data_IF_111649232312
#
_entry.id   IF_111649232312
#
_cell.length_a   1.000
_cell.length_b   1.000
_cell.length_c   1.000
_cell.angle_alpha   90.00
_cell.angle_beta   90.00
_cell.angle_gamma   90.00
#
_symmetry.space_group_name_H-M   'P 1'
#
loop_
_entity.id
_entity.type
_entity.pdbx_description
1 polymer ?
#
# COMPACT_ATOMS: atom_id res chain seq x y z
N UNK A 1 31.01 7.28 7.32
CA UNK A 1 30.02 8.59 7.11
C UNK A 1 28.59 7.89 7.92
N UNK A 2 28.48 8.36 8.60
CA UNK A 2 27.22 8.71 9.46
C UNK A 2 26.03 7.99 8.66
N UNK A 3 25.43 7.10 8.79
CA UNK A 3 24.05 6.26 7.87
C UNK A 3 23.04 7.62 8.25
N UNK A 4 22.54 8.33 7.07
CA UNK A 4 21.41 8.72 7.05
C UNK A 4 20.18 8.20 7.33
N UNK A 5 20.17 8.59 8.52
CA UNK A 5 18.05 7.92 8.85
C UNK A 5 17.58 8.97 7.94
N UNK A 6 16.42 8.24 6.91
CA UNK A 6 15.17 8.74 6.67
C UNK A 6 14.60 9.22 7.88
N UNK A 7 13.44 10.27 7.23
CA UNK A 7 13.03 11.28 7.88
C UNK A 7 11.52 10.42 7.82
N UNK A 8 11.46 10.84 9.77
CA UNK A 8 10.10 10.24 10.18
C UNK A 8 9.18 10.50 8.91
N UNK A 9 9.05 11.98 8.45
CA UNK A 9 7.68 12.26 8.19
C UNK A 9 7.43 10.98 6.56
N UNK A 10 8.66 10.59 5.72
CA UNK A 10 8.74 9.53 4.61
C UNK A 10 8.14 8.69 5.01
N UNK A 11 8.20 8.33 6.29
CA UNK A 11 7.80 6.61 7.11
C UNK A 11 6.31 7.13 7.08
N UNK A 12 5.68 8.09 8.20
CA UNK A 12 4.32 8.01 8.34
C UNK A 12 4.04 8.21 6.79
N UNK A 13 4.41 9.51 6.21
CA UNK A 13 3.59 9.84 4.80
C UNK A 13 3.01 8.21 4.05
N UNK A 14 4.43 7.55 3.56
CA UNK A 14 4.22 6.34 3.50
C UNK A 14 2.75 5.31 3.75
N UNK A 15 3.29 5.03 5.30
CA UNK A 15 2.14 4.38 5.84
C UNK A 15 0.61 4.99 5.96
N UNK A 16 0.75 6.31 5.92
CA UNK A 16 -0.74 7.21 5.93
C UNK A 16 -1.06 6.72 4.30
N UNK A 17 -0.16 7.10 3.26
CA UNK A 17 -0.70 7.63 2.40
C UNK A 17 -1.37 6.18 1.60
N UNK A 18 -0.91 5.30 1.93
CA UNK A 18 -1.50 3.89 1.95
C UNK A 18 -2.67 3.50 2.30
N UNK A 19 -2.93 4.09 3.86
CA UNK A 19 -3.93 3.90 4.16
C UNK A 19 -5.30 5.07 3.59
N UNK A 20 -5.05 6.17 3.16
CA UNK A 20 -6.08 7.15 2.78
C UNK A 20 -6.33 6.52 1.17
N UNK A 21 -5.32 5.85 0.51
CA UNK A 21 -5.70 5.11 -0.45
C UNK A 21 -6.82 3.80 -0.50
N UNK A 22 -6.42 2.95 0.46
CA UNK A 22 -6.62 1.49 1.07
C UNK A 22 -8.85 2.23 1.14
N UNK A 23 -8.74 3.63 2.16
CA UNK A 23 -9.66 4.14 2.89
C UNK A 23 -10.76 4.96 1.89
N UNK A 24 -10.19 5.36 0.95
CA UNK A 24 -10.48 5.98 -0.13
C UNK A 24 -10.98 5.36 -1.75
N UNK A 25 -10.32 4.58 -1.38
CA UNK A 25 -10.54 3.61 -2.86
C UNK A 25 -11.80 2.70 -2.85
N UNK A 26 -11.49 2.27 -1.47
CA UNK A 26 -12.99 1.27 -0.89
C UNK A 26 -14.09 1.12 -1.74
N UNK A 27 -14.34 3.14 -1.39
CA UNK A 27 -15.79 3.52 -2.08
C UNK A 27 -16.07 2.61 -3.14
N UNK A 28 -15.08 3.12 -4.54
CA UNK A 28 -15.47 2.57 -5.99
C UNK A 28 -14.54 1.84 -6.26
N UNK A 29 -14.89 0.28 -5.37
CA UNK A 29 -14.16 -1.16 -5.80
C UNK A 29 -14.79 -0.94 -6.33
N UNK A 30 -14.86 -2.14 -7.63
CA UNK A 30 -15.88 -3.00 -8.33
C UNK A 30 -16.60 -1.78 -9.51
N UNK A 31 -16.36 -0.71 -9.24
CA UNK A 31 -17.13 0.25 -9.92
C UNK A 31 -17.23 -0.13 -11.66
N UNK A 32 -17.81 -0.59 -12.20
CA UNK A 32 -18.29 -0.67 -13.65
C UNK A 32 -19.38 0.37 -14.02
N UNK A 33 -18.32 1.41 -15.03
CA UNK A 33 -19.04 2.22 -15.84
C UNK A 33 -19.05 2.11 -17.20
N UNK A 34 -19.85 2.03 -17.92
CA UNK A 34 -19.53 1.76 -19.44
C UNK A 34 -18.35 2.53 -20.12
N UNK A 35 -17.06 2.00 -20.45
CA UNK A 35 -15.67 2.71 -21.05
C UNK A 35 -15.97 3.11 -22.40
N UNK A 36 -17.03 2.58 -23.28
CA UNK A 36 -17.41 3.53 -24.14
C UNK A 36 -18.58 4.12 -24.59
N UNK A 37 -18.86 4.92 -23.59
CA UNK A 37 -19.91 5.94 -23.16
C UNK A 37 -18.86 6.85 -22.08
N UNK A 38 -18.54 8.43 -23.29
CA UNK A 38 -17.47 9.50 -22.48
C UNK A 38 -18.02 9.89 -20.96
N UNK A 39 -19.35 10.01 -21.78
CA UNK A 39 -20.52 10.97 -20.74
C UNK A 39 -20.27 10.22 -19.39
N UNK A 40 -20.47 9.09 -19.63
CA UNK A 40 -20.21 7.57 -18.01
C UNK A 40 -19.07 8.13 -17.32
N UNK A 41 -17.60 7.71 -18.34
CA UNK A 41 -16.54 7.47 -17.81
C UNK A 41 -15.84 9.01 -17.22
N UNK A 42 -16.40 10.18 -17.82
CA UNK A 42 -15.81 11.57 -17.43
C UNK A 42 -16.72 12.01 -15.74
N UNK A 43 -18.02 11.75 -15.98
CA UNK A 43 -18.56 11.22 -15.01
C UNK A 43 -18.35 10.60 -13.62
N UNK A 44 -17.94 9.50 -13.73
CA UNK A 44 -17.39 8.64 -12.87
C UNK A 44 -15.83 9.04 -12.29
N UNK A 45 -15.08 9.59 -13.18
CA UNK A 45 -13.99 10.52 -12.66
C UNK A 45 -14.25 11.94 -11.87
N UNK A 46 -14.84 12.32 -12.29
CA UNK A 46 -15.53 13.70 -11.61
C UNK A 46 -16.23 13.46 -10.25
N UNK A 47 -17.04 12.02 -9.90
CA UNK A 47 -17.18 11.99 -8.85
C UNK A 47 -16.13 11.63 -7.84
N UNK A 48 -15.31 10.99 -8.55
CA UNK A 48 -14.03 10.24 -7.73
C UNK A 48 -12.79 11.60 -6.90
N UNK A 49 -13.00 12.66 -8.10
CA UNK A 49 -12.50 13.86 -7.80
C UNK A 49 -12.99 14.47 -6.67
N UNK A 50 -14.08 14.47 -6.68
CA UNK A 50 -15.28 15.66 -5.73
C UNK A 50 -14.86 15.08 -4.93
N UNK A 51 -15.16 13.28 -4.44
CA UNK A 51 -14.79 13.10 -2.83
C UNK A 51 -13.78 13.00 -2.54
N UNK A 52 -12.40 12.77 -3.24
CA UNK A 52 -11.53 12.70 -3.02
C UNK A 52 -10.77 14.12 -1.94
N UNK A 53 -11.72 15.35 -2.79
CA UNK A 53 -11.20 17.02 -2.77
C UNK A 53 -12.48 17.12 -0.96
N UNK A 54 -13.42 16.36 -1.05
CA UNK A 54 -14.15 16.56 0.01
C UNK A 54 -13.14 15.48 1.14
N UNK A 55 -12.90 14.74 0.79
CA UNK A 55 -12.09 13.86 2.40
C UNK A 55 -10.28 14.40 2.52
N UNK A 56 -10.17 15.56 1.42
CA UNK A 56 -8.57 16.26 1.71
C UNK A 56 -9.00 17.48 2.12
N UNK A 57 -10.44 18.27 2.17
CA UNK A 57 -10.49 19.23 2.71
C UNK A 57 -10.11 19.35 4.06
N UNK A 58 -10.12 21.29 4.87
CA UNK A 58 -10.44 21.46 6.14
C UNK A 58 -11.34 20.66 7.01
N UNK A 59 -12.42 20.75 6.55
CA UNK A 59 -13.40 19.54 6.85
C UNK A 59 -13.20 18.47 7.05
N UNK A 60 -12.76 17.83 6.39
CA UNK A 60 -12.30 16.25 6.28
C UNK A 60 -13.71 15.51 5.73
N UNK A 61 -13.77 14.57 5.64
CA UNK A 61 -15.23 13.28 5.54
C UNK A 61 -16.48 13.66 6.36
N UNK A 62 -17.06 13.21 6.50
CA UNK A 62 -18.19 13.38 6.80
C UNK A 62 -18.38 12.36 7.91
N UNK A 63 -18.05 11.30 7.51
CA UNK A 63 -17.74 10.10 8.16
C UNK A 63 -16.46 9.34 8.32
N UNK A 64 -16.65 8.45 9.00
CA UNK A 64 -15.71 7.61 9.63
C UNK A 64 -15.16 6.96 8.44
N UNK A 65 -13.94 6.77 8.18
CA UNK A 65 -13.45 6.10 6.68
C UNK A 65 -12.72 4.78 7.69
N UNK A 66 -13.32 3.19 6.99
CA UNK A 66 -12.68 2.16 7.21
C UNK A 66 -12.09 1.73 6.18
N UNK A 67 -10.76 1.03 6.78
CA UNK A 67 -9.37 0.74 6.12
C UNK A 67 -10.65 -1.27 5.40
N UNK A 68 -9.54 -1.82 4.26
CA UNK A 68 -9.59 -2.95 3.92
C UNK A 68 -8.69 -4.23 4.25
N UNK A 69 -8.55 -5.21 3.60
CA UNK A 69 -7.52 -6.40 4.04
C UNK A 69 -6.29 -5.45 3.81
N UNK A 70 -6.21 -4.77 2.54
CA UNK A 70 -4.91 -4.36 2.44
C UNK A 70 -3.93 -3.88 3.58
N UNK A 71 -4.70 -2.45 4.38
CA UNK A 71 -4.32 -2.33 5.67
C UNK A 71 -4.22 -2.95 6.75
N UNK A 72 -5.38 -4.22 6.96
CA UNK A 72 -5.25 -5.08 7.99
C UNK A 72 -4.52 -5.83 7.86
N UNK A 73 -3.89 -6.38 6.39
CA UNK A 73 -2.64 -7.19 6.40
C UNK A 73 -1.11 -6.16 6.66
N UNK A 74 -1.54 -5.24 5.52
CA UNK A 74 0.00 -4.07 6.14
C UNK A 74 0.28 -4.16 7.65
N UNK A 75 -0.57 -4.19 8.30
CA UNK A 75 -0.49 -3.86 10.08
C UNK A 75 0.48 -4.76 10.73
N UNK A 76 -0.05 -6.08 9.84
CA UNK A 76 0.78 -7.24 10.99
C UNK A 76 1.85 -7.36 10.06
N UNK A 77 2.21 -7.25 9.03
CA UNK A 77 4.06 -7.08 8.21
C UNK A 77 4.51 -6.41 8.90
N UNK A 78 4.09 -4.87 9.41
CA UNK A 78 5.15 -3.84 9.99
C UNK A 78 5.17 -4.33 11.33
N UNK A 79 3.68 -5.07 12.21
CA UNK A 79 3.85 -5.56 13.55
C UNK A 79 5.21 -6.13 14.04
N UNK A 80 5.20 -7.08 12.81
CA UNK A 80 6.12 -8.30 13.01
C UNK A 80 7.33 -7.97 12.94
N UNK A 81 7.59 -7.13 11.91
CA UNK A 81 8.92 -6.78 11.43
C UNK A 81 9.80 -5.78 12.60
N UNK A 82 8.83 -4.84 13.36
CA UNK A 82 9.19 -4.24 14.25
C UNK A 82 9.22 -4.91 15.90
N UNK A 83 8.41 -5.53 15.92
CA UNK A 83 8.54 -6.09 17.51
C UNK A 83 9.26 -7.54 17.92
N UNK A 84 9.53 -7.65 16.20
CA UNK A 84 10.61 -9.11 16.89
C UNK A 84 12.10 -8.76 16.40
N UNK A 85 12.00 -7.47 15.32
CA UNK A 85 13.06 -7.10 14.82
C UNK A 85 14.14 -8.11 13.91
N UNK A 86 13.19 -9.12 13.16
CA UNK A 86 13.97 -10.10 12.19
C UNK A 86 12.41 -10.14 11.34
N UNK A 87 12.82 -10.75 10.14
CA UNK A 87 11.69 -11.43 9.65
C UNK A 87 11.11 -12.45 9.88
N UNK A 88 10.34 -13.14 10.62
CA UNK A 88 9.75 -14.29 11.28
C UNK A 88 8.74 -14.68 10.21
N UNK A 89 8.39 -15.44 8.75
CA UNK A 89 7.34 -16.01 8.53
C UNK A 89 6.55 -16.46 9.01
N UNK A 90 6.71 -17.56 10.40
CA UNK A 90 5.40 -18.13 10.82
C UNK A 90 4.82 -17.15 11.63
N UNK A 91 5.66 -15.90 12.48
CA UNK A 91 4.64 -15.14 13.31
C UNK A 91 3.73 -14.32 12.52
N UNK A 92 4.66 -13.69 11.40
CA UNK A 92 3.49 -13.72 9.93
C UNK A 92 2.57 -14.14 10.05
N UNK A 93 2.73 -15.38 9.55
CA UNK A 93 1.34 -16.13 8.93
C UNK A 93 0.35 -16.17 10.31
N UNK A 94 1.14 -16.44 11.26
CA UNK A 94 -0.30 -16.23 12.47
C UNK A 94 -0.93 -15.18 12.25
N UNK A 95 -0.24 -13.66 12.62
CA UNK A 95 -1.22 -12.71 12.50
C UNK A 95 -1.82 -12.29 11.27
N UNK A 96 -1.41 -12.61 10.24
CA UNK A 96 -2.33 -12.58 8.98
C UNK A 96 -3.69 -13.73 9.53
N UNK A 97 -3.28 -14.46 9.86
CA UNK A 97 -4.78 -15.95 10.38
C UNK A 97 -5.21 -15.10 11.01
N UNK A 98 -4.73 -14.54 12.75
CA UNK A 98 -5.41 -13.85 13.74
C UNK A 98 -6.20 -12.85 13.12
N UNK A 99 -5.57 -11.88 12.76
CA UNK A 99 -6.31 -10.95 12.21
C UNK A 99 -7.32 -10.90 10.97
N UNK A 100 -7.65 -12.41 10.33
CA UNK A 100 -8.71 -12.70 9.57
C UNK A 100 -9.74 -12.70 10.05
N UNK A 101 -9.46 -13.78 11.43
CA UNK A 101 -10.35 -14.54 12.02
C UNK A 101 -10.94 -13.37 13.27
N UNK A 102 -10.45 -12.58 13.77
CA UNK A 102 -10.89 -11.76 14.57
C UNK A 102 -11.77 -10.40 14.08
N UNK A 103 -11.66 -9.93 13.10
CA UNK A 103 -12.03 -8.98 11.78
C UNK A 103 -13.41 -9.31 11.50
N UNK A 104 -13.55 -10.81 11.67
CA UNK A 104 -15.30 -11.33 11.19
C UNK A 104 -15.20 -10.76 9.84
N UNK A 105 -14.48 -11.46 8.73
CA UNK A 105 -14.78 -11.24 7.41
C UNK A 105 -15.46 -10.30 6.31
N UNK A 106 -15.06 -8.90 7.28
CA UNK A 106 -15.94 -7.68 6.66
C UNK A 106 -14.89 -6.62 5.94
N UNK A 107 -13.76 -7.08 5.85
CA UNK A 107 -12.44 -6.63 5.35
C UNK A 107 -12.13 -6.60 3.69
N UNK A 108 -13.11 -7.10 3.25
CA UNK A 108 -12.62 -7.06 1.70
C UNK A 108 -11.94 -8.63 1.04
N UNK A 109 -11.35 -9.36 1.85
CA UNK A 109 -9.89 -10.30 1.87
C UNK A 109 -11.14 -11.04 0.85
N UNK A 110 -10.15 -11.28 -0.60
CA UNK A 110 -10.38 -12.19 -1.65
C UNK A 110 -10.42 -13.62 -1.44
N UNK A 111 -11.84 -14.29 -2.11
CA UNK A 111 -12.37 -15.28 -1.88
C UNK A 111 -11.57 -16.55 -1.79
N UNK A 112 -10.12 -16.54 -2.44
CA UNK A 112 -9.48 -18.14 -2.30
C UNK A 112 -8.90 -17.51 -0.99
N UNK A 113 -8.46 -16.57 0.03
CA UNK A 113 -7.92 -16.78 0.57
C UNK A 113 -8.01 -17.41 1.95
N UNK A 114 -9.80 -17.19 2.23
CA UNK A 114 -9.81 -18.16 3.48
C UNK A 114 -9.56 -19.75 3.60
N UNK A 115 -9.17 -20.20 2.39
CA UNK A 115 -9.04 -21.51 2.49
C UNK A 115 -6.93 -21.84 2.67
N UNK A 116 -6.49 -20.84 2.25
CA UNK A 116 -4.88 -20.59 3.04
C UNK A 116 -5.04 -20.31 4.51
N UNK A 117 -5.83 -19.66 5.37
CA UNK A 117 -5.85 -19.34 6.49
C UNK A 117 -5.99 -20.50 7.10
N UNK A 118 -7.37 -21.02 6.53
CA UNK A 118 -7.94 -22.40 7.46
C UNK A 118 -6.58 -23.16 7.35
N UNK A 119 -6.13 -23.65 6.04
CA UNK A 119 -4.75 -24.54 6.24
C UNK A 119 -3.71 -24.10 6.85
N UNK A 120 -3.44 -23.22 7.04
CA UNK A 120 -2.07 -22.79 7.79
C UNK A 120 -2.72 -22.90 9.42
N UNK A 121 -4.28 -22.98 9.98
CA UNK A 121 -4.24 -22.87 11.37
C UNK A 121 -4.76 -24.35 11.29
N UNK A 122 -5.03 -25.11 10.41
CA UNK A 122 -5.55 -26.42 10.82
C UNK A 122 -4.13 -27.02 10.61
N UNK A 123 -3.00 -26.74 10.23
CA UNK A 123 -1.64 -27.78 10.47
C UNK A 123 -0.48 -26.86 11.10
N UNK A 124 -1.14 -25.83 11.82
CA UNK A 124 -0.63 -25.56 13.54
C UNK A 124 0.84 -24.83 12.66
N UNK A 125 0.77 -24.43 11.60
CA UNK A 125 2.07 -23.23 10.81
C UNK A 125 3.16 -23.88 10.82
N UNK A 126 3.30 -25.61 10.42
CA UNK A 126 3.87 -26.21 10.38
C UNK A 126 5.14 -25.75 8.73
N UNK A 127 4.22 -25.99 7.99
CA UNK A 127 4.99 -24.96 6.30
C UNK A 127 4.07 -24.10 6.61
N UNK A 128 4.34 -22.53 6.60
CA UNK A 128 3.38 -21.11 6.38
C UNK A 128 3.43 -21.31 4.37
N UNK A 129 4.10 -21.95 3.85
CA UNK A 129 4.29 -21.30 2.46
C UNK A 129 3.53 -22.42 1.55
N UNK A 130 3.42 -23.59 1.97
CA UNK A 130 2.56 -24.50 1.38
C UNK A 130 1.17 -24.53 1.14
N UNK A 131 0.48 -23.74 1.66
CA UNK A 131 -0.84 -23.62 1.87
C UNK A 131 -1.43 -22.91 0.74
N UNK A 132 -0.09 -22.34 0.33
CA UNK A 132 -0.22 -20.85 -0.84
C UNK A 132 0.27 -21.56 -2.37
N UNK A 133 0.87 -22.34 -1.65
CA UNK A 133 1.73 -23.22 -3.39
C UNK A 133 0.52 -23.88 -4.00
N UNK A 134 -0.23 -24.70 -3.21
CA UNK A 134 -1.63 -25.34 -3.79
C UNK A 134 -2.90 -24.89 -4.16
N UNK A 135 -2.70 -23.78 -4.36
CA UNK A 135 -4.09 -22.63 -4.62
C UNK A 135 -4.23 -22.75 -6.51
N UNK A 136 -5.01 -22.75 -7.13
CA UNK A 136 -4.95 -22.39 -8.54
C UNK A 136 -4.58 -23.66 -8.96
N UNK A 137 -4.65 -25.11 -8.94
CA UNK A 137 -4.29 -25.95 -9.28
C UNK A 137 -2.79 -26.06 -9.43
N UNK A 138 -1.78 -25.60 -8.14
CA UNK A 138 -0.49 -25.75 -7.84
C UNK A 138 0.07 -24.41 -8.44
N UNK A 139 -0.69 -23.48 -9.21
CA UNK A 139 -0.10 -22.79 -9.98
C UNK A 139 0.37 -20.87 -9.03
N UNK A 140 -0.36 -21.08 -7.70
CA UNK A 140 -0.76 -19.96 -6.76
C UNK A 140 -1.31 -18.31 -7.33
N UNK A 141 -1.75 -18.01 -6.21
CA UNK A 141 -2.72 -17.30 -6.86
C UNK A 141 -1.89 -15.47 -7.33
N UNK A 142 -1.85 -15.42 -8.48
CA UNK A 142 -1.41 -14.05 -9.05
C UNK A 142 -1.91 -12.56 -8.91
N UNK A 143 -2.95 -13.15 -7.93
CA UNK A 143 -3.52 -11.38 -6.97
C UNK A 143 -2.18 -10.66 -6.65
N UNK A 144 -2.98 -9.25 -6.21
CA UNK A 144 -1.69 -8.17 -5.58
C UNK A 144 -1.87 -8.45 -4.15
N UNK A 145 -2.53 -8.97 -3.66
CA UNK A 145 -2.85 -9.54 -1.71
C UNK A 145 -1.25 -9.04 -1.51
N UNK A 146 -0.07 -9.53 -2.40
CA UNK A 146 1.24 -9.79 -1.79
C UNK A 146 1.91 -8.06 -1.44
N UNK A 147 1.43 -7.34 -2.96
CA UNK A 147 2.01 -6.51 -3.26
C UNK A 147 1.13 -4.98 -2.28
N UNK A 148 0.03 -5.45 -2.16
CA UNK A 148 -0.71 -4.11 -1.25
C UNK A 148 -0.38 -3.94 0.11
N UNK A 149 0.56 -5.17 0.39
CA UNK A 149 0.68 -5.17 2.28
C UNK A 149 2.32 -4.88 2.05
N UNK A 150 3.24 -4.98 1.51
CA UNK A 150 4.66 -5.23 1.31
C UNK A 150 5.42 -3.71 1.62
N UNK A 151 4.93 -2.07 1.78
CA UNK A 151 5.44 -1.17 1.95
C UNK A 151 6.17 -1.22 3.20
N UNK A 152 5.73 -1.60 4.37
CA UNK A 152 6.11 -2.14 5.83
C UNK A 152 7.75 -2.02 5.46
N UNK A 153 7.87 -3.55 4.73
CA UNK A 153 9.06 -4.22 4.35
C UNK A 153 10.15 -3.22 3.55
N UNK A 154 10.03 -2.35 3.12
CA UNK A 154 10.77 -0.66 2.27
C UNK A 154 11.40 -0.47 3.50
N UNK A 155 10.24 0.13 4.38
CA UNK A 155 10.64 0.77 5.15
C UNK A 155 11.53 0.11 6.54
N UNK A 156 11.47 -0.99 6.55
CA UNK A 156 12.11 -1.62 7.79
C UNK A 156 13.35 -1.58 6.84
N UNK A 157 14.20 -1.76 6.16
CA UNK A 157 15.40 -1.80 5.42
C UNK A 157 15.63 -0.46 5.09
N UNK A 158 14.91 0.85 4.83
CA UNK A 158 15.24 1.84 4.35
C UNK A 158 16.47 2.58 4.52
N UNK A 159 17.36 2.15 6.13
CA UNK A 159 18.83 2.50 6.18
C UNK A 159 19.70 1.89 5.81
N UNK A 160 19.41 0.65 4.90
CA UNK A 160 20.45 0.03 4.14
C UNK A 160 20.19 -0.19 2.79
N UNK A 161 21.24 0.19 2.15
CA UNK A 161 21.25 0.68 0.69
C UNK A 161 21.40 -0.58 -0.08
N UNK A 162 22.70 -1.76 0.73
CA UNK A 162 22.91 -3.02 0.42
C UNK A 162 21.87 -4.16 0.37
N UNK A 163 20.99 -3.59 1.50
CA UNK A 163 19.93 -4.69 1.78
C UNK A 163 18.64 -4.60 0.50
N UNK A 164 18.43 -3.03 -0.28
CA UNK A 164 17.46 -2.94 -1.14
C UNK A 164 18.07 -3.79 -2.23
N UNK A 165 19.25 -3.37 -2.52
CA UNK A 165 20.20 -3.71 -4.02
C UNK A 165 20.55 -5.10 -3.74
N UNK A 166 20.86 -5.61 -2.56
CA UNK A 166 21.56 -6.81 -2.82
C UNK A 166 20.74 -7.94 -2.04
N UNK A 167 19.93 -8.10 -1.38
CA UNK A 167 19.01 -9.14 -1.04
C UNK A 167 18.29 -8.98 0.00
N UNK A 168 17.92 -8.34 0.94
CA UNK A 168 17.10 -8.60 2.11
C UNK A 168 15.83 -7.88 1.59
N UNK A 169 15.67 -6.79 1.26
CA UNK A 169 14.28 -5.95 0.94
C UNK A 169 13.40 -6.92 -0.03
N UNK A 170 14.59 -7.75 -1.37
CA UNK A 170 13.87 -8.25 -2.06
C UNK A 170 13.67 -9.43 -1.42
N UNK A 171 13.91 -10.44 -0.82
CA UNK A 171 14.06 -11.75 0.00
C UNK A 171 12.49 -11.69 0.87
N UNK A 172 12.63 -10.55 2.15
CA UNK A 172 11.92 -10.22 2.76
C UNK A 172 9.98 -9.99 2.10
N UNK A 173 10.13 -9.55 0.90
CA UNK A 173 8.94 -9.09 0.04
C UNK A 173 8.82 -10.24 -0.70
N UNK A 174 9.52 -11.38 -1.13
CA UNK A 174 9.23 -12.70 -1.53
C UNK A 174 8.46 -13.27 -0.76
N UNK A 175 9.16 -13.62 0.54
CA UNK A 175 8.56 -14.16 1.52
C UNK A 175 7.89 -14.16 2.52
N UNK A 176 7.40 -12.58 2.26
CA UNK A 176 5.68 -12.62 2.97
C UNK A 176 4.24 -12.50 2.24
N UNK A 177 4.77 -12.74 0.82
CA UNK A 177 4.34 -13.26 -0.64
C UNK A 177 3.96 -13.78 -0.76
N UNK A 178 5.16 -14.90 -0.35
CA UNK A 178 4.57 -16.71 -0.52
C UNK A 178 3.86 -17.43 0.28
N UNK A 179 3.46 -16.41 1.87
CA UNK A 179 2.65 -16.72 2.40
C UNK A 179 1.32 -17.13 2.44
N UNK A 180 0.82 -16.14 1.03
CA UNK A 180 -0.66 -16.05 0.19
C UNK A 180 -0.39 -16.63 -0.91
N UNK A 181 0.66 -16.12 -1.75
CA UNK A 181 0.79 -16.09 -3.08
C UNK A 181 1.70 -16.48 -3.45
N UNK A 182 1.99 -17.51 -3.62
CA UNK A 182 3.01 -18.00 -4.28
C UNK A 182 3.50 -18.11 -5.72
N UNK A 183 2.41 -17.25 -6.56
CA UNK A 183 2.38 -17.33 -8.61
C UNK A 183 3.97 -16.08 -8.34
N UNK A 184 4.62 -16.51 -9.52
CA UNK A 184 6.06 -15.21 -9.32
C UNK A 184 5.64 -14.41 -10.09
N UNK A 185 4.19 -14.42 -10.85
CA UNK A 185 3.93 -12.90 -11.46
C UNK A 185 3.59 -12.38 -9.81
N UNK A 186 2.40 -12.34 -8.86
CA UNK A 186 2.14 -11.75 -8.08
C UNK A 186 3.58 -11.61 -6.98
N UNK A 187 4.58 -12.37 -6.99
CA UNK A 187 6.11 -12.10 -6.06
C UNK A 187 6.81 -10.90 -6.80
N UNK A 188 6.52 -11.02 -8.00
CA UNK A 188 7.29 -10.04 -8.63
C UNK A 188 6.63 -8.59 -8.20
N UNK A 189 5.50 -8.68 -8.40
CA UNK A 189 4.30 -7.46 -8.27
C UNK A 189 4.99 -7.08 -6.43
N UNK A 190 4.97 -8.25 -5.83
CA UNK A 190 5.72 -7.29 -4.17
C UNK A 190 6.58 -6.65 -4.35
N UNK A 191 7.27 -7.40 -4.76
CA UNK A 191 9.47 -6.37 -4.87
C UNK A 191 9.06 -5.35 -6.01
N UNK A 192 8.37 -5.49 -6.63
CA UNK A 192 8.41 -4.04 -7.83
C UNK A 192 7.55 -2.87 -6.70
N UNK A 193 7.09 -3.21 -6.14
CA UNK A 193 6.28 -2.39 -5.19
C UNK A 193 6.67 -2.02 -3.85
N UNK A 194 7.43 -2.64 -3.41
CA UNK A 194 8.53 -2.52 -2.08
C UNK A 194 9.82 -1.71 -2.97
N UNK A 195 10.65 -2.16 -4.19
CA UNK A 195 11.66 -1.48 -4.65
C UNK A 195 11.01 0.27 -5.13
N UNK A 196 9.89 0.67 -5.39
CA UNK A 196 9.06 1.59 -5.84
C UNK A 196 8.93 2.67 -4.49
N UNK A 197 8.66 1.69 -3.15
CA UNK A 197 8.63 2.66 -2.17
C UNK A 197 9.99 3.22 -1.05
N UNK A 198 10.91 1.97 -1.80
CA UNK A 198 12.18 2.58 -1.06
C UNK A 198 12.67 3.27 -1.55
N UNK A 199 12.48 3.59 -3.24
CA UNK A 199 13.03 4.36 -3.65
C UNK A 199 12.62 6.00 -3.63
N UNK A 200 11.23 5.99 -3.31
CA UNK A 200 10.64 7.28 -2.92
C UNK A 200 11.15 7.68 -1.87
N UNK A 201 11.58 6.57 -0.69
CA UNK A 201 11.93 7.17 0.28
C UNK A 201 13.49 7.86 0.22
N UNK A 202 14.09 7.49 -0.33
CA UNK A 202 15.59 7.97 -1.21
C UNK A 202 15.36 8.73 -1.97
N UNK A 203 14.45 9.57 -2.30
CA UNK A 203 14.68 10.25 -3.75
C UNK A 203 15.08 11.88 -3.79
N UNK A 204 15.97 12.11 -2.58
CA UNK A 204 17.61 13.15 -2.57
C UNK A 204 18.28 12.78 -2.69
N UNK A 205 18.75 11.65 -2.44
CA UNK A 205 20.21 10.95 -1.87
C UNK A 205 20.57 10.13 -3.17
N UNK A 206 19.94 9.81 -4.81
CA UNK A 206 19.91 9.48 -5.71
C UNK A 206 19.00 9.73 -6.39
N UNK A 207 20.14 10.73 -7.29
CA UNK A 207 19.42 11.76 -8.12
C UNK A 207 18.73 11.21 -9.59
N UNK A 208 19.73 10.42 -10.04
CA UNK A 208 19.54 9.74 -11.40
C UNK A 208 18.44 8.42 -11.41
N UNK A 209 17.67 7.66 -10.34
CA UNK A 209 16.83 6.94 -10.04
C UNK A 209 15.47 7.98 -9.52
N UNK A 210 15.68 9.02 -9.04
CA UNK A 210 14.84 9.52 -8.18
C UNK A 210 14.09 10.66 -9.25
N UNK A 211 14.58 10.73 -9.77
CA UNK A 211 14.63 11.56 -11.06
C UNK A 211 13.35 11.22 -11.78
N UNK A 212 13.46 10.06 -11.80
CA UNK A 212 12.38 8.63 -12.95
C UNK A 212 11.51 8.37 -12.49
N UNK A 213 11.29 8.58 -11.09
CA UNK A 213 9.68 8.25 -10.40
C UNK A 213 9.04 9.90 -10.21
N UNK A 214 9.73 10.83 -9.97
CA UNK A 214 9.36 11.96 -10.37
C UNK A 214 8.85 12.49 -11.51
N UNK A 215 9.80 11.92 -12.74
CA UNK A 215 9.46 12.65 -14.05
C UNK A 215 8.33 11.10 -14.57
N UNK A 216 8.05 9.90 -14.00
CA UNK A 216 7.15 9.01 -14.26
C UNK A 216 5.92 9.78 -13.96
N UNK A 217 5.74 10.44 -12.55
CA UNK A 217 4.40 10.91 -12.13
C UNK A 217 4.05 12.29 -12.94
N UNK A 218 5.32 13.04 -13.16
CA UNK A 218 4.62 14.14 -14.19
C UNK A 218 4.81 13.77 -15.27
N UNK A 219 5.30 12.83 -16.06
CA UNK A 219 4.56 12.22 -17.50
C UNK A 219 3.01 11.54 -16.89
N UNK A 220 2.81 11.27 -15.97
CA UNK A 220 1.50 10.48 -16.22
C UNK A 220 0.63 11.96 -15.25
N UNK A 221 1.12 12.52 -14.86
CA UNK A 221 0.10 14.01 -14.83
C UNK A 221 -0.11 14.81 -16.44
N UNK A 222 1.06 15.11 -17.02
CA UNK A 222 0.91 15.42 -18.25
C UNK A 222 0.21 14.53 -19.46
N UNK A 223 0.08 13.24 -19.20
CA UNK A 223 -0.57 12.72 -20.18
C UNK A 223 -2.18 12.25 -19.58
N UNK A 224 -2.27 12.50 -18.37
CA UNK A 224 -3.56 12.82 -17.91
C UNK A 224 -4.32 13.80 -18.10
N UNK A 225 -3.34 15.02 -18.02
CA UNK A 225 -4.01 16.36 -18.78
C UNK A 225 -4.63 16.39 -20.47
N UNK A 226 -3.66 15.91 -21.11
CA UNK A 226 -3.88 15.38 -22.46
C UNK A 226 -4.97 14.70 -23.14
N UNK A 227 -5.24 13.58 -22.40
CA UNK A 227 -6.14 12.10 -22.17
C UNK A 227 -7.42 12.91 -22.01
N UNK A 228 -7.54 13.52 -20.64
CA UNK A 228 -8.88 14.07 -20.14
C UNK A 228 -8.40 15.46 -19.58
N UNK A 229 -8.96 16.25 -20.97
CA UNK A 229 -9.10 18.18 -20.68
C UNK A 229 -10.24 18.80 -20.33
N UNK A 230 -10.58 17.96 -19.55
CA UNK A 230 -12.51 18.75 -19.12
C UNK A 230 -12.09 18.53 -17.78
N UNK A 231 -11.22 17.25 -17.52
CA UNK A 231 -11.40 16.90 -15.98
C UNK A 231 -10.39 18.00 -14.97
N UNK A 232 -10.64 19.21 -14.43
CA UNK A 232 -10.16 20.47 -13.88
C UNK A 232 -9.38 20.02 -12.69
N UNK A 233 -8.62 19.20 -12.44
CA UNK A 233 -7.73 18.50 -11.74
C UNK A 233 -7.11 19.84 -10.59
N UNK A 234 -7.48 20.96 -9.98
CA UNK A 234 -6.97 21.33 -9.05
C UNK A 234 -6.71 21.56 -8.00
N UNK A 235 -5.74 20.16 -7.81
CA UNK A 235 -5.86 19.26 -7.10
C UNK A 235 -3.65 19.69 -6.86
N UNK A 236 -3.46 20.82 -5.63
CA UNK A 236 -2.12 21.07 -5.70
C UNK A 236 -1.53 20.32 -5.04
N UNK A 237 -1.96 19.46 -3.96
CA UNK A 237 -1.26 18.33 -3.00
C UNK A 237 -1.01 17.29 -3.89
N UNK A 238 0.15 16.94 -4.08
CA UNK A 238 0.34 16.14 -5.25
C UNK A 238 0.15 14.75 -4.30
N UNK A 239 -0.22 14.24 -3.40
CA UNK A 239 -0.71 12.88 -2.92
C UNK A 239 -1.78 12.68 -2.96
N UNK A 240 -2.64 13.98 -2.62
CA UNK A 240 -4.22 13.59 -3.15
C UNK A 240 -4.40 13.40 -4.68
N UNK A 241 -3.71 13.97 -5.40
CA UNK A 241 -3.62 14.21 -6.51
C UNK A 241 -3.10 12.61 -7.13
N UNK A 242 -2.28 11.94 -6.74
CA UNK A 242 -2.29 10.70 -6.94
C UNK A 242 -3.21 9.73 -6.32
N UNK A 243 -3.66 9.73 -5.58
CA UNK A 243 -4.82 8.88 -4.73
C UNK A 243 -5.88 9.08 -5.92
N UNK A 244 -6.38 10.17 -6.01
CA UNK A 244 -7.17 10.29 -6.77
C UNK A 244 -7.27 10.20 -8.54
N UNK A 245 -6.28 10.08 -9.37
CA UNK A 245 -5.85 9.68 -10.11
C UNK A 245 -5.89 8.21 -10.60
N UNK A 246 -5.60 7.50 -8.73
CA UNK A 246 -5.16 5.81 -8.51
C UNK A 246 -6.97 5.33 -9.09
N UNK A 247 -7.38 6.20 -8.02
CA UNK A 247 -8.62 5.56 -7.71
C UNK A 247 -9.68 5.81 -8.94
N UNK A 248 -9.48 6.78 -9.83
CA UNK A 248 -10.20 7.31 -11.56
C UNK A 248 -9.81 6.22 -12.15
N UNK A 249 -9.17 5.28 -12.16
CA UNK A 249 -8.38 3.96 -13.00
C UNK A 249 -9.29 2.79 -13.17
N UNK A 250 -10.50 2.99 -12.08
CA UNK A 250 -11.58 1.91 -11.85
C UNK A 250 -11.12 0.47 -11.66
N UNK A 251 -11.76 -0.13 -11.17
CA UNK A 251 -11.34 -2.15 -11.30
C UNK A 251 -11.15 -2.32 -9.78
N UNK A 252 -9.83 -2.27 -9.68
CA UNK A 252 -9.39 -2.56 -7.65
C UNK A 252 -8.85 -1.47 -7.09
N UNK A 253 -9.83 -0.49 -6.95
CA UNK A 253 -9.32 0.68 -6.43
C UNK A 253 -8.72 1.13 -5.36
N UNK A 254 -8.99 0.08 -4.32
CA UNK A 254 -8.20 0.49 -2.95
C UNK A 254 -6.75 -0.24 -3.19
N UNK A 255 -7.15 -1.09 -3.88
CA UNK A 255 -5.36 -1.58 -3.63
C UNK A 255 -4.54 -1.25 -5.05
N UNK A 256 -5.08 -0.65 -5.82
CA UNK A 256 -3.91 0.48 -6.69
C UNK A 256 -4.14 1.87 -5.96
N UNK A 257 -4.60 2.56 -5.26
CA UNK A 257 -4.73 3.48 -4.54
C UNK A 257 -3.55 3.48 -3.41
N UNK A 258 -3.79 2.04 -2.77
CA UNK A 258 -3.14 1.80 -1.24
C UNK A 258 -1.64 1.88 -1.92
N UNK A 259 -1.13 1.32 -2.95
CA UNK A 259 0.22 1.01 -3.37
C UNK A 259 1.00 2.55 -3.79
N UNK A 260 -0.32 2.96 -4.42
CA UNK A 260 0.03 4.47 -5.31
C UNK A 260 0.08 5.47 -4.23
N UNK A 261 -0.17 5.63 -3.06
CA UNK A 261 -0.96 6.31 -2.11
C UNK A 261 0.93 5.63 -1.01
N UNK A 262 1.42 4.81 -1.10
CA UNK A 262 2.98 4.26 -0.02
C UNK A 262 3.79 4.70 -1.12
N UNK A 263 3.65 4.81 -2.06
CA UNK A 263 4.68 5.09 -3.10
C UNK A 263 4.90 7.21 -2.64
N UNK A 264 3.34 7.32 -2.68
CA UNK A 264 3.37 8.85 -3.20
C UNK A 264 3.64 9.57 -1.85
N UNK A 265 3.55 9.02 -0.82
CA UNK A 265 3.76 8.94 0.69
C UNK A 265 5.32 9.19 0.89
N UNK A 266 6.06 8.18 0.92
CA UNK A 266 7.27 7.81 0.68
C UNK A 266 7.92 8.92 -0.07
N UNK A 267 7.36 9.50 -0.82
CA UNK A 267 8.34 10.37 -1.64
C UNK A 267 7.94 12.26 -1.04
N UNK A 268 6.63 12.13 -0.39
CA UNK A 268 6.37 13.66 -0.33
C UNK A 268 6.09 14.12 1.17
N UNK A 269 6.24 12.86 1.90
CA UNK A 269 6.14 13.25 3.25
C UNK A 269 4.51 12.64 4.05
N UNK A 270 4.50 12.88 5.43
CA UNK A 270 3.14 13.34 6.18
C UNK A 270 2.17 14.80 6.08
N UNK A 271 3.18 15.52 5.94
CA UNK A 271 2.60 17.38 5.34
C UNK A 271 1.58 17.84 4.61
N UNK A 272 1.42 16.13 3.42
CA UNK A 272 0.32 16.10 2.62
C UNK A 272 -0.91 15.59 3.59
N UNK A 273 -0.83 14.91 4.59
CA UNK A 273 -1.98 14.32 4.97
C UNK A 273 -2.67 15.57 6.09
N UNK A 274 -4.44 15.54 5.64
CA UNK A 274 -4.96 16.63 6.51
C UNK A 274 -5.25 16.22 7.85
N UNK A 275 -5.32 17.04 9.02
CA UNK A 275 -5.53 16.35 10.44
C UNK A 275 -6.93 15.97 10.41
N UNK A 276 -7.54 16.39 9.63
CA UNK A 276 -9.51 16.12 9.24
C UNK A 276 -9.34 14.77 8.72
N UNK A 277 -8.45 14.66 7.65
CA UNK A 277 -8.40 13.05 7.20
C UNK A 277 -7.79 12.16 8.26
N UNK A 278 -6.63 12.36 8.52
CA UNK A 278 -6.00 11.75 9.93
C UNK A 278 -7.04 11.15 10.73
N UNK A 279 -7.99 12.30 11.54
CA UNK A 279 -8.63 11.35 12.42
C UNK A 279 -10.01 10.63 11.73
N UNK A 280 -10.00 10.78 10.49
CA UNK A 280 -11.17 10.62 9.70
C UNK A 280 -10.96 8.70 9.50
N UNK A 281 -9.62 8.55 9.03
CA UNK A 281 -9.17 7.17 8.73
C UNK A 281 -9.25 6.10 9.92
N UNK A 282 -9.92 5.21 9.62
CA UNK A 282 -9.51 3.63 10.91
C UNK A 282 -8.10 3.54 10.92
N UNK A 283 -7.38 3.16 12.08
CA UNK A 283 -5.81 2.47 11.72
C UNK A 283 -4.66 3.67 11.37
N UNK A 284 -4.87 5.29 11.65
CA UNK A 284 -4.14 6.08 11.19
C UNK A 284 -3.12 6.32 12.73
N UNK A 285 -4.08 6.06 14.04
CA UNK A 285 -3.31 5.94 15.20
C UNK A 285 -2.21 5.16 15.40
N UNK A 286 -2.72 3.72 14.51
CA UNK A 286 -1.25 2.72 14.63
C UNK A 286 -0.64 2.98 13.67
N UNK A 287 -0.70 3.50 12.73
CA UNK A 287 0.68 3.46 11.52
C UNK A 287 1.56 4.81 12.12
N UNK A 288 0.89 5.81 13.01
CA UNK A 288 1.40 7.21 13.21
C UNK A 288 2.83 6.64 14.70
N UNK A 289 1.94 5.38 15.59
CA UNK A 289 2.77 4.91 16.69
C UNK A 289 4.09 3.52 15.90
N UNK A 290 3.81 2.96 15.25
CA UNK A 290 4.52 2.21 14.24
C UNK A 290 5.71 2.76 13.48
N UNK A 291 5.30 4.47 12.63
CA UNK A 291 6.22 4.81 12.25
C UNK A 291 7.41 5.21 12.97
N UNK A 292 6.74 5.68 14.11
CA UNK A 292 7.64 6.25 15.40
C UNK A 292 8.54 5.05 15.81
N UNK A 293 8.25 3.47 16.25
CA UNK A 293 8.83 2.59 16.32
C UNK A 293 10.21 2.45 15.30
N UNK A 294 9.81 2.06 13.71
CA UNK A 294 10.32 2.30 13.05
C UNK A 294 11.25 3.22 13.28
N UNK A 295 11.40 4.42 13.09
CA UNK A 295 12.34 5.44 13.16
C UNK A 295 12.89 5.19 14.26
N UNK A 296 12.47 4.80 15.50
CA UNK A 296 13.45 4.40 16.42
C UNK A 296 14.22 3.33 16.24
N UNK A 297 13.64 2.07 15.76
CA UNK A 297 14.56 1.35 15.43
C UNK A 297 16.07 1.43 14.63
N UNK A 298 15.54 2.14 12.87
CA UNK A 298 16.47 3.06 12.34
C UNK A 298 17.63 3.80 13.22
N UNK A 299 17.36 4.20 13.80
CA UNK A 299 18.27 5.53 14.54
C UNK A 299 19.29 4.12 15.67
N UNK A 300 19.23 3.35 15.69
CA UNK A 300 19.78 2.80 16.71
C UNK A 300 19.66 2.47 18.27
#
# INVERSE_FOLDING_TARGET
MAKKVIDISRIRGCLLGALAGDCLGRKFEGSTFNFTDKNDSEKYRQDVLNYVEECFSIVGPKERLKYTDDTAMARVVAATLVDKNYFDAKAMAKGFVETYFSEKCNRGYGGSISQVFKKLRDSDFDDVFLPAEFQFDAKGSYGNGGAMRVAPVALYFSNDLEAALHGEVHQVAKEQCRITHSNPDAIMGAVLIAFAVYQACHAEQSLSQSEWIADLLKFIQQKCADIYPNTQCDLINPLQRTIAYAISLSGDTDTIATMAGAIAGALYGDVHIPDALYYAMEGSEFYSKIALKMHRFLQG
#
